data_IF_314756674594
#
_entry.id   IF_314756674594
#
_cell.length_a   1.000
_cell.length_b   1.000
_cell.length_c   1.000
_cell.angle_alpha   90.00
_cell.angle_beta   90.00
_cell.angle_gamma   90.00
#
_symmetry.space_group_name_H-M   'P 1'
#
loop_
_entity.id
_entity.type
_entity.pdbx_description
1 polymer ?
#
# COMPACT_ATOMS: atom_id res chain seq x y z
N UNK A 1 -25.08 -1.96 -48.77
CA UNK A 1 -23.77 -1.84 -48.32
C UNK A 1 -23.10 -2.19 -47.33
N UNK A 2 -23.44 -2.73 -46.51
CA UNK A 2 -23.15 -2.94 -45.16
C UNK A 2 -21.44 -3.21 -44.88
N UNK A 3 -20.25 -2.39 -44.49
CA UNK A 3 -19.06 -2.83 -43.94
C UNK A 3 -19.15 -3.21 -42.14
N UNK A 4 -18.72 -4.68 -42.89
CA UNK A 4 -18.65 -5.25 -41.04
C UNK A 4 -17.18 -4.50 -40.65
N UNK A 5 -17.46 -4.06 -39.33
CA UNK A 5 -16.27 -3.65 -38.91
C UNK A 5 -15.72 -5.03 -38.04
N UNK A 6 -14.70 -5.63 -38.25
CA UNK A 6 -14.47 -6.60 -37.02
C UNK A 6 -13.62 -6.24 -36.16
N UNK A 7 -13.98 -7.01 -34.76
CA UNK A 7 -13.12 -6.18 -33.48
C UNK A 7 -11.55 -6.24 -33.56
N UNK A 8 -11.32 -5.29 -33.65
CA UNK A 8 -9.49 -5.42 -33.52
C UNK A 8 -9.17 -5.85 -31.41
N UNK A 9 -9.01 -7.10 -32.01
CA UNK A 9 -8.16 -7.50 -30.53
C UNK A 9 -7.16 -6.76 -29.77
N UNK A 10 -7.61 -5.85 -28.89
CA UNK A 10 -6.64 -5.22 -27.91
C UNK A 10 -5.57 -6.04 -27.16
N UNK A 11 -4.49 -6.31 -28.11
CA UNK A 11 -2.88 -6.57 -27.64
C UNK A 11 -2.48 -5.53 -27.26
N UNK A 12 -2.71 -5.38 -25.75
CA UNK A 12 -1.63 -4.39 -24.67
C UNK A 12 -0.58 -5.25 -24.89
N UNK A 13 0.46 -4.47 -25.43
CA UNK A 13 1.97 -5.39 -24.95
C UNK A 13 1.79 -4.89 -23.58
N UNK A 14 1.88 -5.72 -22.65
CA UNK A 14 2.26 -5.89 -20.83
C UNK A 14 3.38 -5.38 -21.46
N UNK A 15 4.13 -3.68 -20.66
CA UNK A 15 5.03 -3.38 -20.13
C UNK A 15 5.94 -4.23 -18.59
N UNK A 16 6.51 -4.39 -18.70
CA UNK A 16 7.30 -5.37 -17.42
C UNK A 16 6.63 -4.95 -15.92
N UNK A 17 6.40 -5.72 -15.09
CA UNK A 17 5.79 -5.38 -13.73
C UNK A 17 6.08 -4.57 -13.31
N UNK A 18 5.34 -3.85 -12.73
CA UNK A 18 5.83 -3.03 -11.22
C UNK A 18 5.84 -3.95 -10.11
N UNK A 19 7.27 -4.03 -9.83
CA UNK A 19 7.47 -4.35 -8.71
C UNK A 19 6.74 -3.93 -7.70
N UNK A 20 5.89 -4.68 -7.18
CA UNK A 20 5.60 -4.38 -5.86
C UNK A 20 6.65 -4.32 -4.78
N UNK A 21 7.09 -3.16 -4.09
CA UNK A 21 8.07 -3.17 -3.01
C UNK A 21 7.26 -3.47 -1.49
N UNK A 22 7.05 -4.78 -1.19
CA UNK A 22 6.44 -5.53 -0.42
C UNK A 22 7.86 -5.45 0.93
N UNK A 23 7.70 -3.82 1.27
CA UNK A 23 8.44 -4.06 2.75
C UNK A 23 7.68 -4.87 3.74
N UNK A 24 8.97 -5.83 4.07
CA UNK A 24 8.39 -6.81 5.41
C UNK A 24 8.78 -5.89 6.11
N UNK A 25 8.61 -5.75 7.27
CA UNK A 25 9.06 -5.13 8.54
C UNK A 25 9.30 -6.12 9.35
N UNK A 26 10.54 -6.78 9.49
CA UNK A 26 11.61 -7.41 10.16
C UNK A 26 11.49 -6.71 11.80
N UNK A 27 10.74 -7.73 12.60
CA UNK A 27 10.20 -7.39 14.16
C UNK A 27 11.78 -8.19 14.68
N UNK A 28 12.98 -6.98 14.76
CA UNK A 28 13.92 -6.97 15.62
C UNK A 28 13.30 -6.59 16.71
N UNK A 29 12.95 -7.17 17.75
CA UNK A 29 13.04 -6.48 18.94
C UNK A 29 14.05 -5.38 19.32
N UNK A 30 14.10 -4.00 19.11
CA UNK A 30 14.76 -2.96 19.70
C UNK A 30 15.83 -2.94 20.95
N UNK A 31 16.86 -3.61 20.44
CA UNK A 31 17.66 -3.66 21.50
C UNK A 31 17.89 -2.21 21.62
N UNK A 32 17.45 -1.47 22.70
CA UNK A 32 17.94 0.22 23.19
C UNK A 32 19.34 -0.18 24.07
N UNK A 33 20.90 -0.15 23.03
CA UNK A 33 21.55 -0.44 23.84
C UNK A 33 23.15 0.22 22.38
N UNK A 34 23.71 0.97 23.07
CA UNK A 34 24.58 1.89 22.57
C UNK A 34 25.51 1.07 21.27
N UNK A 35 25.39 1.28 20.32
CA UNK A 35 26.60 1.04 19.69
C UNK A 35 26.48 -0.20 18.67
N UNK A 36 25.35 -0.50 18.38
CA UNK A 36 25.37 -1.60 16.65
C UNK A 36 26.08 -1.18 15.42
N UNK A 37 26.87 -2.96 15.32
CA UNK A 37 27.06 -2.69 13.27
C UNK A 37 26.25 -1.97 12.75
N UNK A 38 26.70 -1.11 11.50
CA UNK A 38 25.43 -1.08 10.68
C UNK A 38 24.80 -1.97 10.20
N UNK A 39 23.65 -1.81 9.64
CA UNK A 39 22.97 -3.11 9.19
C UNK A 39 22.75 -2.55 8.10
N UNK A 40 22.91 -3.21 6.41
CA UNK A 40 22.40 -2.34 5.51
C UNK A 40 21.27 -3.14 5.18
N UNK A 41 20.28 -2.57 4.34
CA UNK A 41 19.32 -3.25 4.36
C UNK A 41 18.71 -4.33 2.66
N UNK A 42 18.05 -4.90 3.19
CA UNK A 42 17.75 -5.80 1.96
C UNK A 42 16.48 -6.41 1.58
N UNK A 43 16.10 -7.02 0.27
CA UNK A 43 14.55 -7.27 -0.02
C UNK A 43 14.65 -8.46 1.23
N UNK A 44 13.22 -8.28 1.09
CA UNK A 44 12.50 -9.67 1.49
C UNK A 44 13.05 -10.82 1.48
N UNK A 45 13.51 -11.80 2.80
CA UNK A 45 14.12 -13.04 2.19
C UNK A 45 15.46 -13.75 1.41
N UNK A 46 16.45 -12.15 1.21
CA UNK A 46 17.02 -11.90 0.61
C UNK A 46 18.64 -11.20 0.99
N UNK A 47 19.67 -11.74 0.07
CA UNK A 47 20.87 -11.06 0.70
C UNK A 47 21.06 -9.92 -0.61
N UNK A 48 19.81 -9.11 -1.31
CA UNK A 48 19.67 -8.29 -2.57
C UNK A 48 19.48 -7.13 -1.42
N UNK A 49 20.42 -5.87 -2.05
CA UNK A 49 20.25 -4.72 -1.54
C UNK A 49 18.78 -3.88 -1.56
N UNK A 50 18.40 -3.56 -0.76
CA UNK A 50 17.23 -2.23 -1.37
C UNK A 50 18.07 -0.72 -1.85
N UNK A 51 18.54 -0.53 -2.96
CA UNK A 51 19.41 0.03 -3.62
C UNK A 51 18.77 1.09 -4.88
N UNK A 52 19.07 1.92 -5.09
CA UNK A 52 18.62 2.76 -6.40
C UNK A 52 19.67 3.45 -6.64
N UNK A 53 20.08 3.96 -8.01
CA UNK A 53 20.81 4.95 -8.71
C UNK A 53 20.37 5.85 -8.04
N UNK A 54 21.74 6.97 -7.44
CA UNK A 54 21.53 8.01 -6.79
C UNK A 54 20.41 9.44 -7.23
N UNK A 55 20.96 9.22 -8.43
CA UNK A 55 20.25 10.88 -9.42
C UNK A 55 18.77 10.14 -10.13
N UNK A 56 18.73 9.11 -10.50
CA UNK A 56 17.01 8.69 -11.32
C UNK A 56 16.26 7.89 -10.31
N UNK A 57 17.06 7.64 -9.37
CA UNK A 57 15.99 6.54 -8.26
C UNK A 57 15.84 4.97 -8.71
N UNK A 58 16.13 4.54 -10.30
CA UNK A 58 15.99 3.31 -10.89
C UNK A 58 16.56 2.23 -9.70
N UNK A 59 15.57 1.36 -9.50
CA UNK A 59 16.81 -0.15 -8.97
C UNK A 59 17.80 -0.66 -9.87
N UNK A 60 18.12 -1.45 -9.92
CA UNK A 60 19.52 -2.62 -10.57
C UNK A 60 18.63 -3.38 -11.13
N UNK A 61 19.38 -3.78 -12.45
CA UNK A 61 20.95 -3.74 -12.24
C UNK A 61 21.40 -2.38 -12.72
N UNK A 62 22.70 -1.45 -11.97
CA UNK A 62 23.10 -0.66 -12.60
C UNK A 62 24.61 -0.50 -13.69
N UNK A 63 24.27 0.21 -14.27
CA UNK A 63 25.37 0.51 -15.69
C UNK A 63 26.27 1.37 -14.51
N UNK A 64 27.64 1.14 -15.74
CA UNK A 64 29.22 1.25 -14.86
C UNK A 64 28.88 3.45 -14.94
N UNK A 65 27.94 3.95 -15.65
CA UNK A 65 28.09 5.23 -16.08
C UNK A 65 26.42 5.48 -15.40
N UNK A 66 26.60 6.87 -14.88
CA UNK A 66 25.34 7.41 -14.39
C UNK A 66 24.88 7.45 -15.60
N UNK A 67 23.14 7.40 -15.40
CA UNK A 67 22.32 7.40 -16.73
C UNK A 67 22.35 9.34 -16.63
N UNK A 68 22.02 10.09 -15.57
CA UNK A 68 22.37 11.53 -15.56
C UNK A 68 23.98 11.83 -15.40
N UNK A 69 24.17 12.99 -16.02
CA UNK A 69 26.13 13.54 -16.04
C UNK A 69 25.64 14.56 -15.44
N UNK A 70 25.92 14.35 -14.25
CA UNK A 70 26.04 15.61 -13.23
C UNK A 70 27.23 16.68 -13.02
N UNK A 71 28.37 15.99 -13.55
CA UNK A 71 29.48 16.36 -13.80
C UNK A 71 30.45 15.64 -14.66
N UNK A 72 32.08 15.95 -14.38
CA UNK A 72 33.56 15.29 -14.76
C UNK A 72 33.16 13.59 -14.53
N UNK A 73 32.99 13.27 -13.39
CA UNK A 73 32.85 11.95 -12.98
C UNK A 73 31.53 11.36 -13.54
N UNK A 74 31.47 10.60 -14.40
CA UNK A 74 30.35 9.84 -15.18
C UNK A 74 30.21 8.44 -14.41
N UNK A 75 31.04 7.89 -13.48
CA UNK A 75 30.51 6.65 -12.75
C UNK A 75 29.62 7.05 -11.97
N UNK A 76 28.24 5.65 -11.55
CA UNK A 76 27.68 5.44 -11.57
C UNK A 76 27.35 5.87 -9.46
N UNK A 77 26.65 6.72 -9.30
CA UNK A 77 26.26 6.72 -7.53
C UNK A 77 25.19 5.52 -7.08
N UNK A 78 25.34 4.29 -6.51
CA UNK A 78 24.47 3.66 -5.76
C UNK A 78 24.19 4.22 -4.39
N UNK A 79 22.67 4.70 -4.04
CA UNK A 79 22.16 4.74 -3.16
C UNK A 79 21.65 3.41 -2.50
N UNK A 80 22.63 3.21 -0.71
CA UNK A 80 21.92 2.04 -0.03
C UNK A 80 21.57 2.52 1.31
N UNK A 81 20.76 2.32 2.28
CA UNK A 81 19.88 2.25 3.35
C UNK A 81 20.74 1.40 4.07
N UNK A 82 20.67 1.95 5.39
CA UNK A 82 21.52 1.48 6.32
C UNK A 82 20.52 1.56 7.94
N UNK A 83 20.28 0.40 8.97
CA UNK A 83 20.18 0.87 10.16
C UNK A 83 20.92 0.99 10.94
N UNK A 84 20.88 1.37 12.01
CA UNK A 84 22.30 1.31 13.34
C UNK A 84 23.35 2.15 12.79
N UNK A 85 22.91 3.35 11.83
CA UNK A 85 23.68 4.34 11.25
C UNK A 85 23.79 6.04 11.48
N UNK A 86 24.15 6.42 12.61
CA UNK A 86 24.25 7.89 13.53
C UNK A 86 25.40 8.59 13.14
N UNK A 87 26.03 9.23 12.35
CA UNK A 87 26.76 9.84 12.37
C UNK A 87 27.28 10.75 13.49
N UNK A 88 28.16 10.81 14.25
CA UNK A 88 28.64 11.84 15.77
C UNK A 88 28.48 13.39 14.85
N UNK A 89 28.69 14.19 16.09
CA UNK A 89 28.71 15.52 15.88
C UNK A 89 30.00 16.06 15.05
N UNK A 90 30.13 16.61 13.69
CA UNK A 90 30.77 17.21 12.92
C UNK A 90 31.69 16.10 12.11
N UNK A 91 31.21 14.84 11.86
CA UNK A 91 31.19 13.76 11.11
C UNK A 91 30.11 13.86 9.67
N UNK A 92 31.30 13.22 8.85
CA UNK A 92 30.30 13.28 7.58
C UNK A 92 30.52 11.80 7.03
N UNK A 93 30.78 11.97 5.21
CA UNK A 93 30.98 10.69 4.93
C UNK A 93 32.09 10.15 4.47
N UNK A 94 33.54 10.66 5.31
CA UNK A 94 34.41 10.30 5.44
C UNK A 94 34.79 9.46 6.48
N UNK A 95 33.92 8.94 7.32
CA UNK A 95 33.65 8.40 8.61
C UNK A 95 33.56 7.13 8.21
N UNK A 96 33.40 6.96 6.87
CA UNK A 96 32.64 5.62 6.54
C UNK A 96 33.51 5.42 5.49
N UNK A 97 33.93 3.90 5.19
CA UNK A 97 34.53 3.24 4.57
C UNK A 97 33.50 2.41 3.34
N UNK A 98 33.54 1.73 2.66
CA UNK A 98 32.98 1.13 1.63
C UNK A 98 33.80 0.17 0.61
N UNK A 99 33.55 -1.23 0.45
CA UNK A 99 33.85 -2.46 -0.66
C UNK A 99 32.90 -2.81 -1.02
N UNK A 100 33.67 -3.02 -2.29
CA UNK A 100 32.59 -4.44 -3.25
C UNK A 100 33.53 -5.59 -3.73
N UNK A 101 33.28 -7.17 -3.24
CA UNK A 101 33.33 -7.90 -4.11
C UNK A 101 32.76 -8.50 -4.97
N UNK A 102 33.96 -8.93 -6.20
CA UNK A 102 33.07 -9.54 -7.10
C UNK A 102 33.03 -11.13 -7.44
N UNK A 103 32.75 -11.92 -8.25
CA UNK A 103 32.51 -13.30 -8.28
C UNK A 103 33.98 -14.08 -8.46
N UNK A 104 35.27 -13.51 -8.73
CA UNK A 104 36.63 -13.67 -8.29
C UNK A 104 37.14 -13.64 -7.36
N UNK A 105 36.52 -12.86 -6.02
CA UNK A 105 36.81 -12.60 -5.16
C UNK A 105 37.27 -11.35 -4.77
N UNK A 106 37.77 -10.69 -6.11
CA UNK A 106 38.36 -9.19 -5.56
C UNK A 106 38.00 -8.65 -4.87
N UNK A 107 38.19 -7.42 -3.83
CA UNK A 107 37.89 -6.62 -3.64
C UNK A 107 38.00 -5.16 -4.12
N UNK A 108 37.11 -4.29 -3.92
CA UNK A 108 37.03 -2.77 -4.87
C UNK A 108 36.81 -1.94 -3.44
N UNK A 109 37.51 -1.06 -3.45
CA UNK A 109 37.30 -0.03 -2.58
C UNK A 109 36.14 0.56 -3.39
N UNK A 110 35.24 1.69 -3.04
CA UNK A 110 34.13 2.14 -3.28
C UNK A 110 34.20 3.76 -2.08
N UNK A 111 34.05 4.54 -3.17
CA UNK A 111 33.88 6.36 -2.24
C UNK A 111 32.69 6.40 -1.94
N UNK A 112 32.48 6.76 -0.82
CA UNK A 112 31.36 7.22 -0.19
C UNK A 112 31.23 8.21 0.16
N UNK A 113 30.06 8.70 -0.54
CA UNK A 113 30.11 10.80 -1.08
C UNK A 113 28.73 11.05 -0.51
N UNK A 114 28.01 10.21 0.39
CA UNK A 114 26.86 10.87 0.88
C UNK A 114 26.73 10.20 2.18
N UNK A 115 26.08 10.72 3.22
CA UNK A 115 25.60 10.00 4.60
C UNK A 115 24.61 10.70 4.87
N UNK A 116 23.15 10.47 4.91
CA UNK A 116 22.04 11.19 5.57
C UNK A 116 20.98 10.46 6.38
N UNK A 117 20.39 11.35 7.01
CA UNK A 117 18.87 10.49 7.66
C UNK A 117 18.32 10.26 6.36
N UNK A 118 17.50 9.44 6.09
CA UNK A 118 16.33 8.86 5.39
C UNK A 118 14.92 9.98 5.94
N UNK A 119 14.52 11.55 5.21
CA UNK A 119 13.88 12.36 6.09
C UNK A 119 12.21 11.71 6.34
N UNK A 120 11.66 11.88 7.35
CA UNK A 120 10.47 11.24 8.21
C UNK A 120 10.96 9.81 8.11
N UNK A 121 11.88 9.30 8.41
CA UNK A 121 12.81 8.20 8.56
C UNK A 121 13.85 7.95 9.33
N UNK A 122 14.05 8.27 10.60
CA UNK A 122 15.03 8.81 11.53
C UNK A 122 15.89 7.73 11.76
N UNK A 123 15.37 6.33 12.10
CA UNK A 123 15.85 5.40 12.48
C UNK A 123 16.53 4.57 11.23
N UNK A 124 16.81 5.10 9.49
CA UNK A 124 17.23 4.60 8.49
C UNK A 124 18.30 6.28 8.03
N UNK A 125 19.22 5.76 7.56
CA UNK A 125 20.33 6.27 6.68
C UNK A 125 20.28 5.98 5.65
N UNK A 126 20.51 6.82 4.62
CA UNK A 126 20.72 6.46 2.97
C UNK A 126 22.26 6.81 3.07
N UNK A 127 22.96 5.70 2.48
CA UNK A 127 24.61 5.87 2.04
C UNK A 127 24.56 5.69 0.56
N UNK A 128 25.22 6.74 0.11
CA UNK A 128 25.58 6.75 -1.57
C UNK A 128 26.97 7.03 -1.67
N UNK A 129 27.57 5.57 -2.38
CA UNK A 129 28.65 5.26 -3.14
C UNK A 129 28.82 5.14 -4.24
N UNK A 130 30.06 5.50 -4.52
CA UNK A 130 30.38 5.77 -5.99
C UNK A 130 31.21 4.36 -6.58
N UNK A 131 30.86 4.14 -7.85
CA UNK A 131 31.09 1.99 -7.84
C UNK A 131 32.73 2.92 -8.45
N UNK A 132 33.47 1.87 -7.83
CA UNK A 132 35.56 1.63 -8.35
C UNK A 132 35.15 1.69 -10.13
N UNK A 133 36.19 2.53 -10.13
CA UNK A 133 36.86 2.31 -12.18
C UNK A 133 36.87 1.46 -12.77
N UNK A 134 37.84 -0.20 -11.85
CA UNK A 134 38.21 -1.38 -12.13
C UNK A 134 36.63 -2.57 -11.84
N UNK A 135 35.93 -2.27 -11.35
CA UNK A 135 34.38 -2.69 -11.71
C UNK A 135 34.34 -3.00 -13.14
N UNK A 136 34.39 -4.21 -13.63
CA UNK A 136 33.67 -4.84 -14.63
C UNK A 136 32.07 -4.06 -15.12
N UNK A 137 31.87 -3.44 -16.09
CA UNK A 137 30.69 -2.48 -16.44
C UNK A 137 29.33 -4.08 -16.40
N UNK A 138 29.79 -5.24 -16.63
CA UNK A 138 28.47 -6.68 -16.66
C UNK A 138 29.51 -7.73 -15.42
N UNK A 139 29.65 -6.85 -13.87
CA UNK A 139 30.57 -8.03 -13.20
C UNK A 139 29.24 -9.06 -13.04
N UNK A 140 27.95 -8.77 -12.66
CA UNK A 140 26.75 -9.22 -12.62
C UNK A 140 26.69 -8.87 -10.81
N UNK A 141 26.20 -9.75 -9.72
CA UNK A 141 26.11 -9.24 -8.57
C UNK A 141 27.87 -9.19 -7.68
N UNK A 142 27.42 -7.98 -6.89
CA UNK A 142 28.70 -8.04 -6.13
C UNK A 142 28.56 -7.90 -5.02
N UNK A 143 29.16 -8.39 -3.79
CA UNK A 143 28.41 -8.45 -2.58
C UNK A 143 29.01 -7.01 -1.49
N UNK A 144 28.82 -6.23 -1.47
CA UNK A 144 28.79 -4.31 -1.05
C UNK A 144 28.63 -4.79 0.91
N UNK A 145 29.62 -3.89 0.87
CA UNK A 145 29.93 -3.74 2.83
C UNK A 145 29.98 -2.28 2.64
N UNK A 146 29.57 -2.19 3.87
CA UNK A 146 29.83 -0.48 4.58
C UNK A 146 30.48 -0.84 6.03
N UNK A 147 31.30 0.06 6.23
CA UNK A 147 32.17 -0.07 7.51
C UNK A 147 32.42 1.44 8.42
N UNK A 148 31.81 1.70 9.89
CA UNK A 148 31.83 2.94 10.28
C UNK A 148 32.29 2.77 11.56
N UNK A 149 33.46 3.82 11.86
CA UNK A 149 34.39 3.18 13.43
C UNK A 149 35.14 2.08 13.78
N UNK A 150 34.94 1.05 12.36
CA UNK A 150 35.65 -0.25 12.31
C UNK A 150 34.86 -1.43 12.74
N UNK A 151 33.43 -0.98 12.47
CA UNK A 151 32.03 -1.65 12.84
C UNK A 151 31.92 -2.40 11.43
N UNK A 152 31.76 -3.33 11.14
CA UNK A 152 31.74 -3.59 9.69
C UNK A 152 29.71 -3.98 9.72
N UNK A 153 29.15 -3.67 8.43
CA UNK A 153 27.88 -3.82 8.18
C UNK A 153 27.27 -5.69 7.68
N UNK A 154 26.39 -5.97 7.64
CA UNK A 154 26.83 -7.42 6.79
C UNK A 154 26.20 -6.90 5.49
N UNK A 155 27.05 -8.15 4.02
CA UNK A 155 27.43 -8.03 2.78
C UNK A 155 26.05 -7.78 2.27
N UNK A 156 25.48 -7.38 1.28
CA UNK A 156 24.32 -7.24 0.41
C UNK A 156 24.93 -7.42 -1.08
N UNK A 157 24.03 -8.04 -2.04
CA UNK A 157 24.03 -7.89 -2.94
C UNK A 157 23.50 -6.67 -3.82
N UNK A 158 24.28 -6.33 -4.44
CA UNK A 158 24.06 -5.19 -5.89
C UNK A 158 24.78 -5.78 -6.84
N UNK A 159 23.74 -5.83 -8.18
CA UNK A 159 23.91 -6.19 -9.38
C UNK A 159 24.29 -5.12 -10.15
N UNK A 160 25.71 -5.65 -11.45
CA UNK A 160 26.20 -4.49 -11.87
C UNK A 160 25.99 -4.97 -13.21
N UNK A 161 25.06 -4.13 -14.64
CA UNK A 161 24.98 -4.70 -15.97
C UNK A 161 23.97 -5.96 -16.43
N UNK A 162 24.10 -7.15 -15.25
CA UNK A 162 22.54 -7.81 -14.90
C UNK A 162 22.34 -8.74 -13.59
N UNK A 163 21.53 -8.86 -13.66
CA UNK A 163 21.15 -9.64 -11.77
C UNK A 163 21.84 -11.36 -11.82
N UNK A 164 22.86 -11.77 -11.36
CA UNK A 164 23.54 -12.97 -10.95
C UNK A 164 24.45 -13.17 -11.40
N UNK A 165 25.14 -14.17 -11.01
CA UNK A 165 26.60 -14.45 -10.78
C UNK A 165 27.24 -14.28 -9.32
N UNK A 166 28.39 -13.78 -9.66
CA UNK A 166 29.09 -13.37 -8.10
C UNK A 166 29.30 -14.29 -6.82
N UNK A 167 30.02 -13.69 -5.79
CA UNK A 167 30.41 -14.64 -4.86
C UNK A 167 28.61 -15.26 -4.09
N UNK A 168 29.35 -16.28 -3.61
CA UNK A 168 28.08 -16.74 -3.21
C UNK A 168 28.42 -16.37 -0.97
N UNK A 169 26.89 -16.22 -0.59
CA UNK A 169 26.57 -15.09 0.38
C UNK A 169 27.13 -16.50 1.69
N UNK A 170 27.51 -14.90 2.51
CA UNK A 170 28.08 -15.31 3.74
C UNK A 170 27.54 -16.42 4.68
N UNK A 171 27.77 -17.01 4.77
CA UNK A 171 27.01 -18.02 6.05
C UNK A 171 26.06 -17.30 7.00
N UNK A 172 24.68 -17.80 6.68
CA UNK A 172 23.65 -17.14 7.63
C UNK A 172 23.48 -15.79 7.44
N UNK A 173 23.34 -14.80 6.22
CA UNK A 173 23.22 -13.75 5.59
C UNK A 173 21.97 -13.70 5.42
N UNK A 174 21.21 -14.63 5.08
CA UNK A 174 19.69 -14.92 4.47
C UNK A 174 19.15 -15.07 6.34
N UNK A 175 18.70 -14.53 7.01
CA UNK A 175 18.14 -15.26 7.83
C UNK A 175 17.33 -16.53 7.77
N UNK A 176 17.63 -17.65 8.41
CA UNK A 176 16.70 -18.79 8.11
C UNK A 176 15.71 -18.25 9.06
N UNK A 177 14.72 -18.14 8.25
CA UNK A 177 13.43 -17.69 8.82
C UNK A 177 13.33 -18.36 10.35
N UNK A 178 13.32 -17.70 11.16
CA UNK A 178 13.05 -18.28 12.69
C UNK A 178 12.05 -19.34 12.61
N UNK A 179 12.25 -20.29 12.30
CA UNK A 179 11.11 -21.33 12.52
C UNK A 179 9.60 -20.95 13.63
N UNK A 180 9.00 -20.06 13.04
CA UNK A 180 7.98 -19.24 13.76
C UNK A 180 8.08 -20.20 14.99
N UNK A 181 8.27 -19.51 16.16
CA UNK A 181 8.25 -20.06 17.54
C UNK A 181 6.72 -20.61 17.55
N UNK A 182 6.79 -22.00 18.14
CA UNK A 182 5.29 -22.36 17.53
C UNK A 182 4.12 -21.75 18.11
N UNK A 183 3.41 -21.03 16.94
CA UNK A 183 2.60 -20.07 17.37
C UNK A 183 1.72 -20.78 18.52
N UNK A 184 1.86 -20.21 19.86
CA UNK A 184 0.83 -21.19 20.48
C UNK A 184 -0.46 -21.97 19.59
N UNK A 185 -0.40 -22.74 19.35
CA UNK A 185 -1.06 -23.53 18.81
C UNK A 185 -2.71 -23.17 19.23
N UNK A 186 -3.41 -22.76 18.59
CA UNK A 186 -5.09 -21.93 19.02
C UNK A 186 -5.42 -23.93 19.47
N UNK A 187 -5.43 -24.37 20.92
CA UNK A 187 -6.11 -25.48 20.74
C UNK A 187 -7.80 -25.36 20.27
N UNK A 188 -7.38 -25.89 18.95
CA UNK A 188 -8.60 -25.14 18.10
C UNK A 188 -8.31 -25.42 17.21
N UNK A 189 -9.08 -26.30 15.54
CA UNK A 189 -8.92 -26.48 14.39
C UNK A 189 -8.64 -25.24 13.38
N UNK A 190 -8.07 -25.71 12.43
CA UNK A 190 -7.62 -24.29 11.37
C UNK A 190 -8.88 -23.43 11.66
N UNK A 191 -8.40 -22.08 12.09
CA UNK A 191 -9.86 -21.21 11.99
C UNK A 191 -9.98 -20.61 10.58
N UNK A 192 -10.70 -21.74 9.93
CA UNK A 192 -11.39 -21.82 8.43
C UNK A 192 -11.94 -20.22 9.12
N UNK A 193 -11.53 -19.30 8.32
CA UNK A 193 -12.06 -17.72 8.64
C UNK A 193 -13.34 -17.89 7.73
N UNK A 194 -14.54 -18.18 8.98
CA UNK A 194 -16.09 -18.67 8.08
C UNK A 194 -15.97 -16.87 7.22
N UNK A 195 -16.90 -17.52 5.80
CA UNK A 195 -17.48 -16.19 5.39
C UNK A 195 -18.42 -15.42 6.23
N UNK A 196 -18.45 -14.38 5.91
CA UNK A 196 -19.82 -13.42 6.32
C UNK A 196 -21.28 -13.86 6.34
N UNK A 197 -21.98 -14.66 7.72
CA UNK A 197 -22.91 -14.95 7.55
C UNK A 197 -24.11 -14.01 7.05
N UNK A 198 -24.85 -14.51 6.66
CA UNK A 198 -26.86 -13.68 6.49
C UNK A 198 -26.45 -12.80 7.94
N UNK A 199 -26.68 -13.37 8.84
CA UNK A 199 -27.06 -12.80 10.33
C UNK A 199 -25.56 -11.54 10.18
N UNK A 200 -24.47 -11.97 10.48
CA UNK A 200 -23.10 -10.65 10.31
C UNK A 200 -23.56 -9.43 9.60
N UNK A 201 -24.20 -9.91 7.95
CA UNK A 201 -24.00 -8.90 7.11
C UNK A 201 -25.16 -8.37 7.48
N UNK A 202 -26.72 -8.89 8.36
CA UNK A 202 -27.46 -7.51 8.73
C UNK A 202 -27.14 -6.92 9.89
N UNK A 203 -26.30 -7.44 10.30
CA UNK A 203 -25.65 -6.60 12.00
C UNK A 203 -24.56 -5.49 11.25
N UNK A 204 -23.78 -5.65 10.59
CA UNK A 204 -22.66 -4.35 9.91
C UNK A 204 -24.10 -3.68 9.03
N UNK A 205 -24.82 -3.85 8.49
CA UNK A 205 -25.97 -3.00 7.80
C UNK A 205 -26.84 -2.55 8.84
N UNK A 206 -27.19 -3.17 10.30
CA UNK A 206 -27.60 -2.13 11.03
C UNK A 206 -27.10 -1.54 12.29
N UNK A 207 -25.62 -1.79 12.32
CA UNK A 207 -24.84 -1.09 12.61
C UNK A 207 -24.63 0.51 12.10
N UNK A 208 -24.78 0.39 10.55
CA UNK A 208 -23.96 1.60 9.74
C UNK A 208 -25.59 2.26 9.98
N UNK A 209 -26.69 1.43 9.33
CA UNK A 209 -28.06 2.70 9.51
C UNK A 209 -28.29 3.23 10.85
N UNK A 210 -28.42 2.26 11.90
CA UNK A 210 -28.18 2.91 13.54
C UNK A 210 -26.89 4.17 13.74
N UNK A 211 -25.69 4.49 13.37
CA UNK A 211 -24.90 5.48 13.55
C UNK A 211 -25.65 6.27 12.34
N UNK A 212 -25.45 6.53 11.45
CA UNK A 212 -26.32 6.86 10.75
C UNK A 212 -27.28 7.91 10.96
N UNK A 213 -28.61 7.64 11.81
CA UNK A 213 -29.70 7.74 12.40
C UNK A 213 -29.42 8.80 13.64
N UNK A 214 -28.75 8.36 14.37
CA UNK A 214 -27.94 9.06 15.09
C UNK A 214 -26.90 9.89 14.91
N UNK A 215 -26.54 10.34 13.73
CA UNK A 215 -26.26 11.53 13.15
C UNK A 215 -27.05 12.33 12.38
N UNK A 216 -28.38 11.87 12.17
CA UNK A 216 -29.33 12.39 11.47
C UNK A 216 -28.70 12.61 9.70
N UNK A 217 -28.44 11.57 9.47
CA UNK A 217 -28.02 11.50 8.21
C UNK A 217 -28.43 10.19 7.28
N UNK A 218 -29.30 9.94 6.59
CA UNK A 218 -30.14 8.66 5.81
C UNK A 218 -28.82 8.82 4.60
N UNK A 219 -28.33 7.43 4.64
CA UNK A 219 -27.16 7.02 4.05
C UNK A 219 -27.72 5.72 2.96
N UNK A 220 -26.87 5.10 1.72
CA UNK A 220 -27.05 3.87 1.73
C UNK A 220 -25.53 3.07 2.15
N UNK A 221 -25.99 1.86 2.57
CA UNK A 221 -25.24 0.68 2.52
C UNK A 221 -25.18 -0.22 1.92
N UNK A 222 -23.67 -0.86 1.47
CA UNK A 222 -23.35 -1.75 1.09
C UNK A 222 -22.44 -2.74 1.63
N UNK A 223 -22.42 -4.12 1.94
CA UNK A 223 -21.89 -4.92 2.30
C UNK A 223 -21.16 -5.85 0.98
N UNK A 224 -19.80 -5.80 1.35
CA UNK A 224 -19.48 -7.25 -0.02
C UNK A 224 -18.57 -8.51 0.73
N UNK A 225 -18.78 -9.56 0.26
CA UNK A 225 -17.52 -10.18 0.34
C UNK A 225 -16.13 -10.11 -0.17
N UNK A 226 -14.86 -11.00 -0.07
CA UNK A 226 -13.54 -10.42 -0.14
C UNK A 226 -13.70 -10.54 -1.65
N UNK A 227 -14.08 -11.17 -2.69
CA UNK A 227 -14.10 -10.67 -4.10
C UNK A 227 -14.91 -9.79 -4.64
N UNK A 228 -15.53 -9.04 -3.93
CA UNK A 228 -16.18 -7.65 -3.96
C UNK A 228 -17.97 -8.35 -4.23
N UNK A 229 -18.12 -9.21 -4.23
CA UNK A 229 -19.35 -9.85 -4.70
C UNK A 229 -20.66 -8.93 -3.66
N UNK A 230 -21.52 -8.64 -4.43
CA UNK A 230 -22.27 -7.66 -3.16
C UNK A 230 -23.39 -9.08 -2.22
N UNK A 231 -23.04 -8.67 -0.99
CA UNK A 231 -23.91 -9.69 0.04
C UNK A 231 -25.06 -9.20 0.41
N UNK A 232 -25.28 -7.60 0.24
CA UNK A 232 -26.33 -6.58 0.80
C UNK A 232 -26.27 -5.42 0.60
N UNK A 233 -27.67 -4.90 -0.03
CA UNK A 233 -27.34 -3.09 0.37
C UNK A 233 -28.79 -2.87 0.37
N UNK A 234 -28.44 -1.59 1.22
CA UNK A 234 -29.79 -1.19 1.93
C UNK A 234 -29.78 0.73 2.12
N UNK A 235 -30.56 1.18 1.65
CA UNK A 235 -31.04 2.34 1.52
C UNK A 235 -32.06 2.85 2.50
N UNK A 236 -31.54 3.94 3.19
CA UNK A 236 -32.48 4.53 4.69
C UNK A 236 -33.28 5.37 3.82
N UNK A 237 -34.76 5.18 4.39
CA UNK A 237 -35.80 6.55 3.74
C UNK A 237 -35.11 7.76 4.13
N UNK A 238 -35.22 8.22 3.25
CA UNK A 238 -34.84 10.11 3.01
C UNK A 238 -33.22 9.82 2.33
N UNK A 239 -32.57 8.91 2.35
CA UNK A 239 -31.17 8.84 1.82
C UNK A 239 -31.03 8.84 -0.10
N UNK A 240 -30.27 10.10 -0.18
CA UNK A 240 -30.30 10.35 -1.90
C UNK A 240 -30.46 8.90 -2.65
N UNK A 241 -31.27 9.08 -3.61
CA UNK A 241 -31.10 8.45 -4.87
C UNK A 241 -30.01 7.90 -5.47
N UNK A 242 -28.91 9.10 -5.54
CA UNK A 242 -27.90 9.37 -6.36
C UNK A 242 -27.31 10.19 -6.08
N UNK A 243 -25.68 10.02 -6.47
CA UNK A 243 -24.31 10.82 -5.83
C UNK A 243 -23.73 11.25 -7.37
N UNK A 244 -23.14 12.32 -7.41
CA UNK A 244 -22.57 13.33 -8.45
C UNK A 244 -20.91 12.79 -8.06
N UNK A 245 -20.67 11.99 -9.42
CA UNK A 245 -18.87 12.09 -9.38
C UNK A 245 -18.36 13.70 -9.77
N UNK A 246 -17.26 13.42 -8.89
CA UNK A 246 -16.92 15.03 -8.94
C UNK A 246 -15.40 14.50 -8.27
N UNK A 247 -14.31 14.08 -9.44
CA UNK A 247 -13.04 13.83 -9.03
C UNK A 247 -12.05 14.83 -9.49
N UNK A 248 -12.39 15.58 -9.92
CA UNK A 248 -11.58 17.01 -10.63
C UNK A 248 -11.43 16.75 -11.64
N UNK A 249 -11.88 16.09 -12.50
CA UNK A 249 -11.36 15.96 -14.07
C UNK A 249 -12.32 16.87 -14.58
N UNK A 250 -12.67 17.23 -16.30
CA UNK A 250 -13.09 18.32 -16.86
C UNK A 250 -14.59 17.29 -16.98
N UNK A 251 -15.39 18.26 -16.88
CA UNK A 251 -17.08 18.08 -16.52
C UNK A 251 -17.10 16.96 -18.20
N UNK A 252 -18.01 16.27 -18.29
CA UNK A 252 -18.12 15.68 -19.49
C UNK A 252 -16.93 14.88 -20.09
N UNK A 253 -16.21 14.47 -19.23
CA UNK A 253 -14.93 13.46 -19.65
C UNK A 253 -14.94 12.35 -18.86
N UNK A 254 -15.16 10.74 -18.87
CA UNK A 254 -15.36 9.77 -18.51
C UNK A 254 -16.84 10.08 -17.74
N UNK A 255 -16.61 9.63 -17.03
CA UNK A 255 -17.71 9.94 -15.75
C UNK A 255 -18.26 11.00 -15.11
N UNK A 256 -16.90 12.24 -15.34
CA UNK A 256 -16.51 13.57 -14.38
C UNK A 256 -18.21 13.82 -14.66
N UNK A 257 -19.20 14.96 -13.31
CA UNK A 257 -20.24 15.44 -13.20
C UNK A 257 -21.16 14.91 -13.41
N UNK A 258 -21.39 13.57 -14.16
CA UNK A 258 -22.41 12.57 -14.12
C UNK A 258 -23.00 12.24 -12.18
N UNK A 259 -24.03 12.04 -12.91
CA UNK A 259 -25.08 11.47 -11.61
C UNK A 259 -24.97 9.50 -11.54
N UNK A 260 -24.84 9.27 -10.77
CA UNK A 260 -24.60 8.11 -10.68
C UNK A 260 -26.08 7.34 -9.28
N UNK A 261 -25.94 6.26 -9.61
CA UNK A 261 -26.90 5.51 -8.67
C UNK A 261 -26.07 5.33 -7.06
N UNK A 262 -26.63 5.86 -5.88
CA UNK A 262 -26.06 6.04 -4.78
C UNK A 262 -25.63 4.61 -4.54
N UNK A 263 -25.88 3.50 -4.32
CA UNK A 263 -26.13 1.92 -4.13
C UNK A 263 -25.05 1.68 -4.91
N UNK A 264 -24.26 2.14 -5.89
CA UNK A 264 -23.59 1.44 -6.91
C UNK A 264 -22.07 1.98 -6.47
N UNK A 265 -22.47 3.54 -5.87
CA UNK A 265 -21.27 4.38 -5.16
C UNK A 265 -20.69 3.03 -3.67
N UNK A 266 -21.73 2.98 -2.59
CA UNK A 266 -21.69 2.22 -1.91
C UNK A 266 -21.15 0.96 -1.94
N UNK A 267 -21.26 -0.12 -3.13
CA UNK A 267 -20.95 -1.38 -3.49
C UNK A 267 -19.13 -0.56 -3.92
N UNK A 268 -19.12 0.20 -4.76
CA UNK A 268 -17.87 0.71 -5.35
C UNK A 268 -16.68 0.91 -3.94
N UNK A 269 -17.40 1.52 -2.77
CA UNK A 269 -16.55 1.47 -1.66
C UNK A 269 -16.09 0.71 -0.90
N UNK A 270 -17.21 -0.60 -0.77
CA UNK A 270 -17.27 -2.15 -0.02
C UNK A 270 -16.49 -2.85 -0.71
N UNK A 271 -16.77 -2.88 -1.92
CA UNK A 271 -15.89 -3.46 -3.13
C UNK A 271 -14.19 -3.49 -2.89
N UNK A 272 -13.71 -1.79 -2.84
CA UNK A 272 -12.53 -1.37 -2.76
C UNK A 272 -12.08 -1.77 -1.29
N UNK A 273 -12.35 -1.71 -0.49
CA UNK A 273 -11.75 -2.30 1.02
C UNK A 273 -11.79 -3.65 0.82
N UNK A 274 -12.79 -4.79 0.40
CA UNK A 274 -12.43 -5.51 0.41
C UNK A 274 -11.02 -6.36 -0.21
N UNK A 275 -11.23 -5.71 -2.28
CA UNK A 275 -10.36 -6.18 -2.99
C UNK A 275 -9.09 -6.08 -2.03
N UNK A 276 -8.88 -4.30 -1.53
CA UNK A 276 -7.26 -4.15 -1.19
C UNK A 276 -6.56 -4.42 0.29
N UNK A 277 -7.97 -5.48 1.15
CA UNK A 277 -7.24 -5.63 2.28
C UNK A 277 -6.89 -7.44 2.00
N UNK A 278 -6.40 -8.01 3.07
CA UNK A 278 -5.54 -9.01 3.15
C UNK A 278 -5.69 -9.24 4.81
N UNK A 279 -4.96 -10.93 4.70
CA UNK A 279 -4.12 -10.76 5.92
C UNK A 279 -2.93 -10.44 6.87
N UNK A 280 -2.40 -9.34 5.71
CA UNK A 280 -1.16 -8.64 6.03
C UNK A 280 -1.35 -7.03 6.29
N UNK A 281 -2.84 -6.52 4.83
CA UNK A 281 -2.90 -5.09 5.13
C UNK A 281 -4.20 -5.53 5.02
N UNK A 282 -5.16 -4.11 5.93
CA UNK A 282 -6.15 -3.37 5.74
C UNK A 282 -6.27 -2.36 5.46
N UNK A 283 -6.94 -1.67 3.95
CA UNK A 283 -7.31 -1.14 3.48
C UNK A 283 -8.25 -0.45 3.21
N UNK A 284 -8.66 1.17 3.06
CA UNK A 284 -9.96 1.95 2.69
C UNK A 284 -9.72 2.53 1.27
N UNK A 285 -11.16 3.02 1.26
CA UNK A 285 -11.07 3.73 0.42
C UNK A 285 -10.03 4.98 0.42
N UNK A 286 -9.90 5.68 1.29
CA UNK A 286 -8.99 6.55 1.90
C UNK A 286 -7.47 5.95 1.53
N UNK A 287 -7.18 5.18 2.31
CA UNK A 287 -5.79 4.38 1.47
C UNK A 287 -6.10 4.47 -0.09
N UNK A 288 -7.00 3.89 -0.82
CA UNK A 288 -7.11 3.70 -2.22
C UNK A 288 -6.70 4.96 -2.76
N UNK A 289 -7.40 5.93 -2.21
CA UNK A 289 -7.32 7.19 -2.13
C UNK A 289 -5.91 8.14 -2.42
N UNK A 290 -5.30 7.73 -1.64
CA UNK A 290 -3.90 8.38 -0.91
C UNK A 290 -3.06 7.70 -2.00
N UNK A 291 -3.27 6.18 -2.31
CA UNK A 291 -1.64 5.85 -3.37
C UNK A 291 -2.19 5.63 -4.56
N UNK A 292 -3.53 6.03 -5.04
CA UNK A 292 -3.54 6.28 -6.40
C UNK A 292 -3.17 8.15 -7.20
N UNK A 293 -2.84 8.32 -6.20
CA UNK A 293 -2.62 9.90 -6.97
C UNK A 293 -1.51 9.98 -7.94
N UNK A 294 -1.77 10.74 -8.69
CA UNK A 294 -1.14 11.26 -10.06
C UNK A 294 0.77 11.74 -9.57
N UNK A 295 1.33 12.44 -8.34
CA UNK A 295 2.39 12.65 -8.26
C UNK A 295 1.88 11.69 -6.26
N UNK A 296 3.22 11.38 -5.79
CA UNK A 296 2.79 10.54 -4.70
C UNK A 296 4.28 11.04 -4.08
N UNK A 297 4.32 11.40 -2.61
CA UNK A 297 3.46 11.40 -1.62
C UNK A 297 2.11 12.51 -2.21
N UNK A 298 0.86 12.43 -1.71
CA UNK A 298 -0.32 13.14 -2.30
C UNK A 298 0.02 14.90 -2.11
N UNK A 299 -0.36 15.89 -2.39
CA UNK A 299 0.53 17.43 -2.91
C UNK A 299 1.38 17.55 -2.83
N UNK A 300 2.68 16.76 -3.49
CA UNK A 300 3.64 16.84 -3.97
C UNK A 300 3.67 17.43 -5.69
N UNK A 301 3.90 17.85 -6.45
CA UNK A 301 4.74 18.54 -7.79
C UNK A 301 6.06 17.56 -8.19
N UNK A 302 5.99 17.25 -9.27
CA UNK A 302 7.47 16.19 -9.99
C UNK A 302 7.29 15.33 -9.12
N UNK A 303 6.58 14.67 -9.05
CA UNK A 303 7.03 13.41 -8.45
C UNK A 303 6.32 12.15 -9.32
N UNK A 304 6.70 10.72 -8.97
CA UNK A 304 5.88 10.00 -10.25
C UNK A 304 4.98 9.64 -9.13
N UNK A 305 4.01 9.10 -10.38
CA UNK A 305 2.52 8.46 -9.37
C UNK A 305 2.78 7.50 -8.55
N UNK A 306 1.57 7.25 -7.82
CA UNK A 306 1.51 6.80 -6.09
C UNK A 306 1.47 5.02 -7.06
N UNK A 307 2.01 3.71 -5.97
CA UNK A 307 2.14 2.93 -5.84
C UNK A 307 0.84 2.17 -7.10
N UNK A 308 -0.48 2.55 -6.92
CA UNK A 308 -1.66 2.42 -7.23
C UNK A 308 -2.22 3.03 -8.29
N UNK A 309 -1.11 3.75 -9.16
CA UNK A 309 -1.19 4.63 -9.95
C UNK A 309 -1.77 3.88 -10.97
N UNK A 310 -3.09 4.10 -11.84
CA UNK A 310 -3.94 3.86 -12.99
C UNK A 310 -4.84 2.50 -12.42
N UNK A 311 -5.08 2.25 -10.99
CA UNK A 311 -6.62 2.21 -10.12
C UNK A 311 -7.59 2.81 -10.99
N UNK A 312 -7.54 4.13 -11.31
CA UNK A 312 -8.41 5.16 -11.84
C UNK A 312 -9.08 4.95 -12.60
N UNK A 313 -8.13 3.58 -13.52
CA UNK A 313 -8.78 3.56 -14.49
C UNK A 313 -9.70 2.06 -14.78
N UNK A 314 -10.20 1.85 -13.67
CA UNK A 314 -10.72 0.48 -13.27
C UNK A 314 -12.16 0.49 -13.80
N UNK A 315 -12.86 1.45 -13.92
CA UNK A 315 -13.77 1.89 -14.32
C UNK A 315 -13.97 1.71 -15.83
N UNK A 316 -13.02 1.61 -16.49
CA UNK A 316 -12.55 1.42 -18.35
C UNK A 316 -13.49 -0.28 -18.45
N UNK A 317 -14.04 0.04 -19.67
CA UNK A 317 -14.69 -0.92 -20.48
C UNK A 317 -13.67 -2.44 -20.23
N UNK A 318 -12.45 -1.79 -20.47
CA UNK A 318 -11.62 -2.75 -20.80
C UNK A 318 -10.70 -3.00 -19.48
N UNK A 319 -10.92 -3.11 -18.16
CA UNK A 319 -10.64 -3.02 -17.21
C UNK A 319 -10.88 -4.19 -16.60
N UNK A 320 -10.45 -5.59 -15.64
CA UNK A 320 -10.63 -6.55 -15.30
C UNK A 320 -11.09 -6.53 -14.10
N UNK A 321 -11.17 -5.23 -13.84
CA UNK A 321 -11.71 -5.28 -12.32
C UNK A 321 -13.59 -4.28 -12.57
N UNK A 322 -13.89 -4.25 -13.91
CA UNK A 322 -15.27 -3.95 -13.56
C UNK A 322 -15.65 -5.01 -14.46
N UNK A 323 -16.93 -5.31 -13.46
CA UNK A 323 -17.87 -6.51 -13.64
C UNK A 323 -19.54 -5.61 -12.94
N UNK A 324 -20.68 -7.01 -13.40
CA UNK A 324 -21.71 -6.56 -13.04
C UNK A 324 -22.02 -6.42 -11.28
N UNK A 325 -21.43 -6.87 -10.81
CA UNK A 325 -21.31 -6.61 -9.22
C UNK A 325 -20.36 -5.49 -8.60
N UNK A 326 -19.38 -4.76 -9.52
CA UNK A 326 -18.91 -3.73 -9.37
C UNK A 326 -18.51 -2.42 -10.95
N UNK A 327 -19.58 -2.14 -10.97
CA UNK A 327 -19.99 -1.01 -12.40
C UNK A 327 -19.27 -0.15 -12.58
N UNK A 328 -18.72 0.38 -11.35
CA UNK A 328 -17.63 1.67 -11.22
C UNK A 328 -16.71 1.47 -11.07
N UNK A 329 -16.35 0.15 -11.14
CA UNK A 329 -14.97 -0.36 -10.57
C UNK A 329 -15.04 0.32 -9.17
N UNK A 330 -13.38 0.28 -8.86
CA UNK A 330 -12.99 0.90 -7.78
C UNK A 330 -13.03 2.23 -7.12
N UNK A 331 -13.05 2.51 -5.97
CA UNK A 331 -13.57 4.12 -5.34
C UNK A 331 -12.34 4.65 -4.22
N UNK A 332 -12.04 5.98 -4.74
CA UNK A 332 -11.05 6.53 -3.73
C UNK A 332 -11.96 7.48 -3.24
N UNK A 333 -13.36 7.27 -2.73
CA UNK A 333 -14.17 8.41 -2.06
C UNK A 333 -13.97 7.97 -0.77
N UNK A 334 -13.81 8.23 0.10
CA UNK A 334 -14.09 7.81 1.70
C UNK A 334 -15.36 7.80 2.07
N UNK A 335 -15.39 6.66 2.84
CA UNK A 335 -16.27 6.16 3.55
C UNK A 335 -16.69 4.42 3.51
N UNK A 336 -15.40 4.06 3.53
CA UNK A 336 -15.40 2.14 3.47
C UNK A 336 -14.80 1.75 4.91
N UNK A 337 -14.69 0.42 5.23
CA UNK A 337 -14.12 -0.23 5.89
C UNK A 337 -14.11 -1.52 5.95
N UNK A 338 -12.62 -1.99 5.79
CA UNK A 338 -12.85 -3.15 5.56
C UNK A 338 -13.10 -4.47 6.63
N UNK A 339 -13.45 -5.93 6.47
CA UNK A 339 -14.23 -6.64 7.45
C UNK A 339 -13.85 -8.17 7.73
N UNK A 340 -13.35 -7.87 9.09
CA UNK A 340 -12.41 -9.08 9.32
C UNK A 340 -13.02 -10.00 10.62
N UNK A 341 -12.72 -10.99 10.52
CA UNK A 341 -12.91 -12.20 10.98
C UNK A 341 -11.67 -12.85 11.80
N UNK A 342 -11.31 -13.00 12.98
CA UNK A 342 -10.25 -13.64 13.67
C UNK A 342 -8.77 -13.35 13.18
N UNK A 343 -8.86 -11.94 12.33
CA UNK A 343 -7.78 -11.47 11.57
C UNK A 343 -7.01 -11.87 10.10
N UNK A 344 -8.64 -12.63 9.92
CA UNK A 344 -9.04 -12.59 8.01
C UNK A 344 -9.77 -11.47 7.62
N UNK A 345 -9.40 -11.18 6.31
CA UNK A 345 -10.21 -10.16 5.59
C UNK A 345 -11.26 -11.19 5.28
N UNK A 346 -12.84 -10.77 5.33
CA UNK A 346 -13.82 -11.74 4.91
C UNK A 346 -14.63 -10.58 3.99
N UNK A 347 -14.70 -9.63 4.14
CA UNK A 347 -15.59 -8.36 3.42
C UNK A 347 -15.21 -6.98 2.99
N UNK A 348 -15.85 -6.29 2.67
CA UNK A 348 -16.08 -5.12 3.16
C UNK A 348 -17.04 -4.45 3.02
N UNK A 349 -17.57 -2.98 3.99
CA UNK A 349 -18.75 -2.28 3.62
C UNK A 349 -18.49 -0.81 3.22
N UNK A 350 -19.15 -0.61 2.87
CA UNK A 350 -19.52 0.91 2.01
C UNK A 350 -20.44 1.96 2.35
N UNK A 351 -20.05 3.12 2.57
CA UNK A 351 -21.66 4.45 3.09
C UNK A 351 -21.33 4.97 1.49
N UNK A 352 -22.52 5.55 1.16
CA UNK A 352 -22.94 6.56 0.55
C UNK A 352 -24.02 7.58 0.79
N UNK A 353 -23.41 8.71 1.16
CA UNK A 353 -24.63 9.56 2.11
C UNK A 353 -24.75 11.01 1.94
N UNK A 354 -23.09 11.98 1.39
CA UNK A 354 -23.26 13.24 1.34
C UNK A 354 -23.76 13.32 -0.17
N UNK A 355 -23.95 12.38 -1.17
CA UNK A 355 -23.96 13.25 -2.49
C UNK A 355 -23.25 13.35 -3.55
N UNK A 356 -22.03 13.24 -2.71
CA UNK A 356 -20.35 13.12 -3.54
C UNK A 356 -20.04 12.16 -4.07
N UNK A 357 -19.00 11.88 -4.88
CA UNK A 357 -18.77 10.28 -5.38
C UNK A 357 -17.08 11.44 -5.64
N UNK A 358 -16.27 11.72 -4.65
CA UNK A 358 -14.61 12.19 -5.02
C UNK A 358 -13.87 11.50 -3.68
N UNK A 359 -12.69 11.25 -4.81
CA UNK A 359 -11.68 10.94 -3.45
C UNK A 359 -11.11 12.53 -2.94
N UNK A 360 -10.29 12.13 -1.21
CA UNK A 360 -9.91 13.22 -0.95
C UNK A 360 -8.71 14.10 -1.04
N UNK A 361 -8.71 15.15 -2.11
CA UNK A 361 -8.22 16.28 -2.60
C UNK A 361 -7.36 16.83 -1.70
N UNK A 362 -7.53 17.29 -0.08
CA UNK A 362 -6.36 17.61 0.79
C UNK A 362 -6.34 16.34 2.23
N UNK A 363 -5.16 15.37 1.75
CA UNK A 363 -5.35 14.69 2.51
C UNK A 363 -4.32 14.85 4.24
N UNK A 364 -4.24 16.45 3.97
CA UNK A 364 -3.04 17.06 5.70
C UNK A 364 -4.45 17.44 6.03
N UNK A 365 -5.49 17.82 5.65
CA UNK A 365 -6.49 18.65 6.24
C UNK A 365 -7.55 17.74 7.83
N UNK A 366 -6.87 16.48 7.13
CA UNK A 366 -7.73 15.56 8.50
C UNK A 366 -8.76 15.60 8.89
N UNK A 367 -9.94 16.07 7.96
CA UNK A 367 -11.46 16.13 7.76
C UNK A 367 -11.86 14.67 8.50
N UNK A 368 -13.22 14.74 8.94
CA UNK A 368 -13.77 13.98 9.61
C UNK A 368 -15.04 13.20 9.10
N UNK A 369 -14.98 12.72 7.59
CA UNK A 369 -16.08 12.58 6.79
C UNK A 369 -17.26 11.86 7.66
N UNK A 370 -18.49 11.87 7.43
CA UNK A 370 -19.76 11.52 8.08
C UNK A 370 -19.81 9.74 7.29
N UNK A 371 -19.62 9.55 6.47
CA UNK A 371 -19.36 8.23 5.98
C UNK A 371 -18.34 7.86 6.55
N UNK A 372 -17.41 7.73 6.88
CA UNK A 372 -16.11 7.08 8.00
C UNK A 372 -16.52 6.47 8.81
N UNK A 373 -17.30 7.90 9.55
CA UNK A 373 -17.82 7.96 10.96
C UNK A 373 -18.87 7.02 10.85
N UNK A 374 -19.92 6.52 10.02
CA UNK A 374 -20.68 5.61 10.14
C UNK A 374 -20.16 3.95 9.89
N UNK A 375 -18.99 3.97 8.81
CA UNK A 375 -18.50 3.05 8.30
C UNK A 375 -17.69 2.20 9.42
N UNK A 376 -16.75 3.23 10.06
CA UNK A 376 -16.02 2.28 11.43
C UNK A 376 -17.28 2.25 12.51
N UNK A 377 -18.14 2.76 12.63
CA UNK A 377 -19.57 2.06 13.80
C UNK A 377 -20.32 0.44 13.01
N UNK A 378 -20.33 0.54 11.24
CA UNK A 378 -20.79 -0.93 10.94
C UNK A 378 -19.65 -1.64 10.90
N UNK A 379 -18.22 -1.56 11.15
CA UNK A 379 -17.30 -1.79 11.34
C UNK A 379 -17.36 -3.04 12.44
N UNK A 380 -17.63 -2.68 13.65
CA UNK A 380 -17.23 -3.13 15.04
C UNK A 380 -17.80 -4.58 14.85
N UNK A 381 -16.92 -5.02 15.87
CA UNK A 381 -16.94 -6.65 15.76
C UNK A 381 -16.37 -7.25 14.92
N UNK A 382 -15.91 -6.69 13.67
CA UNK A 382 -15.26 -7.12 12.04
C UNK A 382 -13.85 -6.11 11.96
N UNK A 383 -13.35 -5.23 13.11
CA UNK A 383 -12.43 -4.93 12.42
C UNK A 383 -10.64 -5.87 12.33
N UNK A 384 -10.35 -4.73 11.57
CA UNK A 384 -8.73 -5.53 11.47
C UNK A 384 -7.98 -5.39 12.57
N UNK A 385 -7.00 -6.52 12.81
CA UNK A 385 -5.97 -6.13 13.35
C UNK A 385 -4.81 -4.45 13.56
N UNK A 386 -4.69 -3.94 14.41
CA UNK A 386 -3.84 -3.02 14.32
C UNK A 386 -3.31 -2.70 14.03
N UNK A 387 -2.08 -3.70 13.59
CA UNK A 387 -0.54 -3.95 13.43
C UNK A 387 -1.08 -4.33 11.30
N UNK A 388 -1.73 -4.65 10.82
CA UNK A 388 -2.09 -4.37 9.51
C UNK A 388 -2.95 -3.14 8.81
N UNK A 389 -3.03 -2.06 9.93
CA UNK A 389 -3.82 -1.15 9.21
C UNK A 389 -2.97 -0.13 8.15
N UNK A 390 -3.84 0.37 7.24
CA UNK A 390 -3.05 1.27 6.24
C UNK A 390 -1.95 2.21 6.89
N UNK A 391 -2.75 2.92 8.55
CA UNK A 391 -1.83 3.71 8.81
C UNK A 391 -0.77 3.28 10.12
N UNK A 392 -0.58 2.14 9.77
CA UNK A 392 0.90 1.49 10.24
C UNK A 392 1.83 1.34 9.37
N UNK A 393 1.72 1.06 8.19
CA UNK A 393 2.32 0.85 6.98
C UNK A 393 3.28 2.11 6.04
N UNK A 394 4.04 1.69 5.76
CA UNK A 394 4.74 2.84 5.35
C UNK A 394 5.09 2.42 3.63
N UNK A 395 4.45 3.27 2.63
CA UNK A 395 4.75 3.26 1.28
C UNK A 395 5.59 4.29 0.46
N UNK A 396 6.70 4.26 0.01
CA UNK A 396 7.53 5.20 -0.51
C UNK A 396 8.12 6.17 0.43
N UNK A 397 8.24 5.73 1.58
CA UNK A 397 9.12 6.42 2.84
C UNK A 397 7.43 7.52 3.22
N UNK A 398 6.25 7.32 2.79
CA UNK A 398 5.21 7.77 3.55
C UNK A 398 4.35 6.92 4.30
N UNK A 399 4.02 7.15 5.90
CA UNK A 399 2.75 6.37 6.49
C UNK A 399 1.68 6.75 5.30
N UNK A 400 0.51 5.40 5.15
CA UNK A 400 -0.39 5.50 4.45
C UNK A 400 -1.45 5.94 5.24
N UNK A 401 -2.66 6.88 4.55
CA UNK A 401 -3.78 7.02 5.43
C UNK A 401 -4.67 5.36 5.36
N UNK A 402 -4.99 5.81 6.68
CA UNK A 402 -6.73 4.57 6.37
C UNK A 402 -7.69 5.15 6.92
N UNK A 403 -8.01 5.92 8.25
CA UNK A 403 -9.29 6.74 8.10
C UNK A 403 -8.73 7.93 9.02
N UNK A 404 -9.81 8.90 8.70
CA UNK A 404 -9.37 10.37 9.43
C UNK A 404 -10.16 10.05 11.10
N UNK A 405 -11.35 9.57 11.00
CA UNK A 405 -12.09 8.87 12.37
C UNK A 405 -11.63 7.82 12.86
N UNK A 406 -11.35 7.81 14.51
CA UNK A 406 -11.45 6.89 15.28
C UNK A 406 -12.65 6.09 15.56
N UNK A 407 -12.62 5.37 15.90
CA UNK A 407 -13.93 4.31 17.46
C UNK A 407 -14.30 5.00 18.21
N UNK A 408 -13.79 5.68 18.86
CA UNK A 408 -14.05 7.25 19.79
C UNK A 408 -15.21 8.06 19.14
N UNK A 409 -14.31 8.83 17.66
CA UNK A 409 -15.11 9.80 17.16
C UNK A 409 -16.47 9.24 16.42
N UNK A 410 -16.99 7.98 16.34
CA UNK A 410 -17.91 7.61 15.99
C UNK A 410 -19.37 7.12 16.80
N UNK A 411 -19.86 7.54 16.49
CA UNK A 411 -21.49 7.25 17.15
C UNK A 411 -21.28 5.56 17.67
N UNK A 412 -22.32 5.13 19.11
CA UNK A 412 -22.27 4.14 19.34
C UNK A 412 -23.78 3.99 20.01
N UNK A 413 -24.49 4.51 19.02
CA UNK A 413 -26.34 3.87 19.68
C UNK A 413 -26.59 2.75 19.68
N UNK A 414 -27.39 1.96 20.57
CA UNK A 414 -28.01 0.92 20.57
C UNK A 414 -28.33 0.56 19.43
N UNK A 415 -27.77 -0.57 18.44
CA UNK A 415 -28.13 -1.12 17.37
C UNK A 415 -29.44 -1.27 17.11
N UNK A 416 -30.15 -1.40 16.05
CA UNK A 416 -31.68 -1.18 16.00
C UNK A 416 -31.49 -2.48 14.98
N UNK A 417 -32.71 -3.34 15.22
CA UNK A 417 -32.51 -5.01 14.57
C UNK A 417 -33.12 -4.89 13.42
N UNK A 418 -31.82 -5.64 12.73
CA UNK A 418 -32.47 -5.11 10.51
C UNK A 418 -34.10 -4.97 10.41
N UNK A 419 -35.01 -6.12 10.66
CA UNK A 419 -36.03 -6.40 9.89
C UNK A 419 -36.77 -5.22 10.56
N UNK A 420 -36.45 -3.80 11.46
CA UNK A 420 -36.89 -3.02 12.11
C UNK A 420 -36.57 -1.56 11.44
N UNK A 421 -35.12 -1.90 10.53
CA UNK A 421 -34.64 -0.94 9.93
C UNK A 421 -35.99 0.18 8.87
N UNK A 422 -35.79 1.75 8.53
CA UNK A 422 -36.66 2.49 7.97
C UNK A 422 -35.61 2.62 6.59
N UNK A 423 -35.95 1.96 5.61
CA UNK A 423 -35.46 1.97 4.51
C UNK A 423 -36.24 0.64 2.98
N UNK A 424 -34.85 0.55 2.08
CA UNK A 424 -35.36 -0.35 1.02
C UNK A 424 -34.48 -1.22 1.43
N UNK A 425 -34.46 -2.45 1.55
CA UNK A 425 -33.49 -3.63 0.71
C UNK A 425 -33.17 -3.32 -0.63
N UNK A 426 -32.04 -3.13 -1.01
CA UNK A 426 -31.62 -2.75 -2.63
C UNK A 426 -31.28 -4.36 -3.66
N UNK A 427 -30.73 -5.14 -2.36
CA UNK A 427 -30.19 -6.84 -2.77
C UNK A 427 -30.44 -7.54 -1.84
N UNK A 428 -30.89 -9.20 -2.14
CA UNK A 428 -31.08 -9.68 -0.71
C UNK A 428 -29.89 -9.69 -0.01
N UNK A 429 -30.04 -10.33 1.43
CA UNK A 429 -28.61 -10.15 2.01
C UNK A 429 -28.30 -11.41 2.13
N UNK A 430 -27.56 -11.78 1.76
CA UNK A 430 -26.75 -13.60 1.60
C UNK A 430 -25.64 -13.92 2.41
N UNK A 431 -25.38 -14.91 2.60
CA UNK A 431 -24.05 -15.23 3.33
C UNK A 431 -22.92 -15.25 2.25
N UNK A 432 -21.66 -15.14 2.45
CA UNK A 432 -20.62 -15.20 1.67
C UNK A 432 -19.94 -16.27 0.69
#
# INVERSE_FOLDING_TARGET
MASRLSPKSCRARLLPAVVLWALAVLHTSAQTGAGGAPVLLTEADSTRAVALEASTRVPEPFGPTAPVRLGADERTRVMLFAMNLHLAAGEDASALTADAEDANRQTYALAVEHVAPVPGQEWMSSVVVRLNEQLAADAGDVLVRITYHGAASNRVRVALGHVGGGPPDDPGAIPTPATPAPTPTPNGNPVTAGNLSTTEVQTVIAQAVSAATALGRPVTVAVTDREGNVLGAFRMTGATTTTRISGGGRTGQGLEGLDVPSNLAAVSKAGTASVFSTQGNAFTTRTAGFIIQEHFPPATQFQPGGPLFGVQFSQLPCSDIKRPSLPLGLSADPGSAPLYKNGVAVGGVGVEGDGLYTLDKDPTDFDKPLEELIAVSAQRGFQPPDLIRGDNLIAGGVRLAYLNVTDADAPRPATTPFGSLSGTLLSPVLAA
#
